data_IF_354462432584
#
_entry.id   IF_354462432584
#
_cell.length_a   1.000
_cell.length_b   1.000
_cell.length_c   1.000
_cell.angle_alpha   90.00
_cell.angle_beta   90.00
_cell.angle_gamma   90.00
#
_symmetry.space_group_name_H-M   'P 1'
#
loop_
_entity.id
_entity.type
_entity.pdbx_description
1 polymer ?
#
# COMPACT_ATOMS: atom_id res chain seq x y z
N UNK A 1 -13.02 33.29 3.31
CA UNK A 1 -15.01 33.10 3.10
C UNK A 1 -14.44 34.85 2.80
N UNK A 2 -14.37 34.76 1.22
CA UNK A 2 -14.18 36.42 0.71
C UNK A 2 -15.73 36.78 0.74
N UNK A 3 -16.68 37.34 1.55
CA UNK A 3 -17.64 37.83 1.46
C UNK A 3 -18.23 38.63 0.50
N UNK A 4 -19.10 38.30 -0.55
CA UNK A 4 -20.01 39.55 -1.59
C UNK A 4 -19.70 40.50 -0.81
N UNK A 5 -19.57 41.62 -1.44
CA UNK A 5 -19.54 42.53 -1.00
C UNK A 5 -20.33 43.65 -2.22
N UNK A 6 -21.61 44.23 -1.95
CA UNK A 6 -22.33 45.03 -2.18
C UNK A 6 -21.90 46.62 -2.49
N UNK A 7 -21.73 46.97 -3.77
CA UNK A 7 -21.27 48.71 -4.06
C UNK A 7 -22.58 49.15 -4.52
N UNK A 8 -23.42 50.48 -3.74
CA UNK A 8 -23.95 51.15 -4.34
C UNK A 8 -23.75 52.31 -5.29
N UNK A 9 -24.12 52.37 -6.45
CA UNK A 9 -23.64 53.39 -7.58
C UNK A 9 -24.18 54.47 -7.32
N UNK A 10 -24.44 55.63 -7.50
CA UNK A 10 -25.00 56.82 -7.38
C UNK A 10 -24.83 57.85 -8.87
N UNK A 11 -26.17 57.73 -9.68
CA UNK A 11 -26.16 58.77 -10.74
C UNK A 11 -26.58 60.27 -10.32
N UNK A 12 -25.82 60.80 -10.18
CA UNK A 12 -26.61 62.77 -9.95
C UNK A 12 -26.41 63.48 -10.98
N UNK A 13 -27.52 64.22 -11.33
CA UNK A 13 -27.48 65.28 -12.13
C UNK A 13 -28.65 66.27 -11.19
N UNK A 14 -28.41 67.65 -11.65
CA UNK A 14 -29.89 68.41 -11.13
C UNK A 14 -31.53 68.38 -10.70
N UNK A 15 -31.78 67.08 -11.19
CA UNK A 15 -32.80 66.91 -11.41
C UNK A 15 -32.64 65.93 -9.99
N UNK A 16 -31.81 65.28 -9.57
CA UNK A 16 -31.95 64.54 -8.75
C UNK A 16 -30.84 63.18 -8.44
N UNK A 17 -30.96 62.24 -8.15
CA UNK A 17 -30.58 61.26 -7.51
C UNK A 17 -30.70 59.82 -7.93
N UNK A 18 -30.10 59.01 -8.58
CA UNK A 18 -30.75 57.43 -8.80
C UNK A 18 -29.37 56.66 -8.26
N UNK A 19 -29.66 55.74 -7.68
CA UNK A 19 -28.75 54.44 -7.31
C UNK A 19 -29.29 53.22 -7.82
N UNK A 20 -28.07 52.79 -7.91
CA UNK A 20 -28.03 51.29 -8.53
C UNK A 20 -27.14 50.47 -7.77
N UNK A 21 -27.52 49.05 -7.30
CA UNK A 21 -26.28 48.09 -6.80
C UNK A 21 -25.44 47.02 -7.75
N UNK A 22 -24.23 47.00 -7.73
CA UNK A 22 -23.61 46.50 -8.29
C UNK A 22 -23.08 45.23 -6.81
N UNK A 23 -22.88 43.44 -7.26
CA UNK A 23 -22.33 42.92 -6.50
C UNK A 23 -21.03 42.08 -6.62
N UNK A 24 -19.45 42.25 -6.14
CA UNK A 24 -18.63 41.79 -6.90
C UNK A 24 -18.30 40.31 -6.07
N UNK A 25 -17.60 39.10 -6.54
CA UNK A 25 -17.18 38.37 -5.67
C UNK A 25 -16.09 38.43 -6.39
N UNK A 26 -14.56 37.78 -5.70
CA UNK A 26 -13.29 37.52 -6.27
C UNK A 26 -13.20 35.83 -5.34
N UNK A 27 -13.34 35.25 -6.06
CA UNK A 27 -12.77 33.67 -5.97
C UNK A 27 -11.21 33.84 -6.41
N UNK A 28 -10.65 32.56 -5.51
CA UNK A 28 -9.49 32.06 -5.68
C UNK A 28 -9.70 31.13 -6.94
N UNK A 29 -8.32 31.15 -7.95
CA UNK A 29 -7.95 29.90 -8.99
C UNK A 29 -8.28 28.34 -8.29
N UNK A 30 -9.31 27.96 -9.20
CA UNK A 30 -9.22 26.38 -8.52
C UNK A 30 -8.08 25.44 -8.55
N UNK A 31 -8.33 24.53 -7.28
CA UNK A 31 -7.09 23.19 -7.30
C UNK A 31 -6.87 22.49 -8.74
N UNK A 32 -5.61 22.86 -9.20
CA UNK A 32 -5.41 21.55 -9.74
C UNK A 32 -4.31 20.55 -9.36
N UNK A 33 -4.67 19.31 -9.22
CA UNK A 33 -3.69 18.74 -8.93
C UNK A 33 -3.17 17.36 -9.52
N UNK A 34 -2.06 16.75 -9.11
CA UNK A 34 -1.79 15.60 -9.64
C UNK A 34 -0.86 14.54 -9.00
N UNK A 35 -1.15 12.83 -8.81
CA UNK A 35 0.25 12.13 -8.05
C UNK A 35 1.28 11.98 -9.20
N UNK A 36 2.18 11.45 -9.00
CA UNK A 36 3.65 11.42 -9.54
C UNK A 36 3.08 9.82 -10.22
N UNK A 37 2.03 8.71 -9.57
CA UNK A 37 1.46 7.68 -9.39
C UNK A 37 0.14 7.64 -9.24
N UNK A 38 -0.30 6.77 -10.10
CA UNK A 38 -1.61 6.50 -9.74
C UNK A 38 -2.06 4.83 -9.81
N UNK A 39 -0.80 3.88 -9.40
CA UNK A 39 -1.13 2.67 -9.44
C UNK A 39 0.05 2.33 -8.58
N UNK A 40 -0.17 1.80 -7.66
CA UNK A 40 0.75 1.15 -6.23
C UNK A 40 0.62 -0.16 -6.01
N UNK A 41 1.33 -0.93 -5.92
CA UNK A 41 1.75 -2.11 -5.28
C UNK A 41 2.37 -1.94 -4.07
N UNK A 42 1.90 -1.93 -3.16
CA UNK A 42 2.49 -2.23 -1.56
C UNK A 42 3.10 -3.71 -1.24
N UNK A 43 4.09 -4.06 -0.12
CA UNK A 43 4.21 -4.81 0.65
C UNK A 43 3.54 -4.28 1.77
N UNK A 44 3.29 -5.45 2.11
CA UNK A 44 2.52 -5.70 4.35
C UNK A 44 3.40 -5.51 4.78
N UNK A 45 3.41 -4.78 5.83
CA UNK A 45 4.63 -4.63 6.49
C UNK A 45 5.73 -4.29 6.27
N UNK A 46 6.07 -3.02 5.42
CA UNK A 46 6.96 -2.49 4.42
C UNK A 46 6.62 -1.33 4.08
N UNK A 47 7.56 0.00 4.51
CA UNK A 47 6.94 1.12 4.87
C UNK A 47 6.77 1.73 3.29
N UNK A 48 5.78 2.18 2.98
CA UNK A 48 5.96 2.71 1.56
C UNK A 48 6.47 4.42 1.04
N UNK A 49 7.25 4.64 0.19
CA UNK A 49 7.45 6.14 -0.30
C UNK A 49 6.48 7.32 -0.07
N UNK A 50 6.78 8.27 0.22
CA UNK A 50 5.82 9.00 1.01
C UNK A 50 5.23 9.97 -0.40
N UNK A 51 3.52 9.98 -1.04
CA UNK A 51 3.13 10.42 -1.95
C UNK A 51 2.56 11.31 -2.21
N UNK A 52 3.42 12.67 -2.41
CA UNK A 52 2.85 13.70 -2.07
C UNK A 52 2.34 14.06 -3.83
N UNK A 53 0.89 15.35 -3.78
CA UNK A 53 0.41 15.97 -4.57
C UNK A 53 1.24 17.13 -5.35
N UNK A 54 1.48 17.08 -6.45
CA UNK A 54 1.94 18.47 -7.10
C UNK A 54 0.87 19.29 -7.28
N UNK A 55 0.98 20.81 -7.05
CA UNK A 55 -0.81 21.60 -6.86
C UNK A 55 0.17 22.25 -8.25
N UNK A 56 -0.79 23.22 -8.86
CA UNK A 56 -1.20 23.66 -9.73
C UNK A 56 -2.51 24.64 -9.62
N UNK A 57 -2.32 25.88 -10.08
CA UNK A 57 -4.10 26.80 -9.87
C UNK A 57 -3.84 27.36 -8.29
N UNK A 58 -5.06 27.29 -7.97
CA UNK A 58 -5.27 27.72 -6.40
C UNK A 58 -4.58 26.25 -5.17
N UNK A 59 -4.39 27.04 -3.90
CA UNK A 59 -4.45 26.04 -2.75
C UNK A 59 -5.31 25.74 -2.25
N UNK A 60 -5.16 24.19 -1.83
CA UNK A 60 -5.85 23.15 -1.00
C UNK A 60 -6.40 24.21 0.11
N UNK A 61 -7.85 24.32 0.51
CA UNK A 61 -8.05 24.37 1.58
C UNK A 61 -8.42 23.30 2.45
N UNK A 62 -9.20 22.24 2.00
CA UNK A 62 -9.53 21.31 2.17
C UNK A 62 -9.04 19.55 1.47
N UNK A 63 -9.12 19.01 2.16
CA UNK A 63 -8.19 17.31 1.22
C UNK A 63 -9.55 16.07 1.73
N UNK A 64 -9.93 15.37 1.17
CA UNK A 64 -10.81 14.49 1.11
C UNK A 64 -10.10 13.09 0.65
N UNK A 65 -10.32 11.98 0.89
CA UNK A 65 -9.97 10.22 0.51
C UNK A 65 -11.19 9.77 0.85
N UNK A 66 -11.87 8.78 -0.42
CA UNK A 66 -12.93 8.15 -0.27
C UNK A 66 -12.44 6.69 -1.26
N UNK A 67 -12.27 5.25 -0.91
CA UNK A 67 -12.62 5.06 0.26
C UNK A 67 -11.97 5.27 1.82
N UNK A 68 -11.62 4.87 3.14
CA UNK A 68 -10.96 4.97 4.11
C UNK A 68 -9.63 4.23 3.41
N UNK A 69 -8.70 4.53 4.03
CA UNK A 69 -6.88 3.99 3.51
C UNK A 69 -6.89 3.06 4.37
N UNK A 70 -6.52 1.58 3.84
CA UNK A 70 -6.43 0.51 5.07
C UNK A 70 -5.52 0.65 5.91
N UNK A 71 -5.53 -0.15 7.12
CA UNK A 71 -4.92 -0.31 8.46
C UNK A 71 -3.36 0.45 7.89
N UNK A 72 -2.69 1.18 8.59
CA UNK A 72 -1.39 1.46 8.75
C UNK A 72 -0.45 2.43 7.51
N UNK A 73 -1.79 2.80 6.80
CA UNK A 73 -1.46 4.01 5.78
C UNK A 73 -2.90 5.57 6.69
N UNK A 74 -1.84 6.70 6.35
CA UNK A 74 -2.40 7.81 6.57
C UNK A 74 -2.25 8.84 5.07
N UNK A 75 -3.56 9.86 5.77
CA UNK A 75 -3.90 10.57 4.45
C UNK A 75 -3.84 12.11 5.37
N UNK A 76 -2.95 12.75 4.93
CA UNK A 76 -3.24 14.44 5.68
C UNK A 76 -2.31 15.19 4.58
N UNK A 77 -3.29 16.40 4.38
CA UNK A 77 -3.19 17.56 3.61
C UNK A 77 -2.52 16.91 1.97
N UNK A 78 -3.20 15.96 1.37
CA UNK A 78 -3.55 15.35 0.23
C UNK A 78 -1.70 14.53 0.35
N UNK A 79 -1.40 14.23 1.27
CA UNK A 79 -0.31 12.97 1.34
C UNK A 79 -0.34 11.57 2.01
N UNK A 80 -0.18 11.07 1.07
CA UNK A 80 -0.25 9.78 1.78
C UNK A 80 1.17 9.00 1.69
N UNK A 81 1.92 8.36 2.94
CA UNK A 81 2.25 7.76 3.94
C UNK A 81 1.94 6.55 4.70
N UNK A 82 3.12 5.67 5.34
CA UNK A 82 2.81 4.91 6.10
C UNK A 82 3.42 3.60 5.56
N UNK A 83 2.89 2.44 6.48
CA UNK A 83 3.52 1.12 6.47
C UNK A 83 1.74 -0.17 6.43
N UNK A 84 1.20 -0.31 5.63
CA UNK A 84 0.37 -0.97 5.40
C UNK A 84 0.50 -2.04 6.45
N UNK A 85 -0.38 -2.62 6.60
CA UNK A 85 -0.64 -3.79 7.84
C UNK A 85 -1.55 -4.85 7.54
N UNK A 86 -2.14 -4.86 6.62
CA UNK A 86 -3.21 -5.76 6.22
C UNK A 86 -2.87 -5.81 3.99
N UNK A 87 -3.58 -7.00 3.90
CA UNK A 87 -3.34 -7.41 2.63
C UNK A 87 -4.08 -7.23 2.19
N UNK A 88 -4.71 -6.69 0.74
CA UNK A 88 -5.73 -6.13 -0.01
C UNK A 88 -5.66 -6.04 -1.27
N UNK A 89 -6.79 -6.33 -2.00
CA UNK A 89 -6.94 -6.70 -3.51
C UNK A 89 -6.88 -5.07 -3.92
N UNK A 90 -6.54 -5.00 -4.96
CA UNK A 90 -6.77 -3.79 -6.10
C UNK A 90 -7.84 -2.93 -5.84
N UNK A 91 -7.63 -1.50 -5.27
CA UNK A 91 -8.83 -0.59 -4.87
C UNK A 91 -9.04 0.64 -5.16
N UNK A 92 -9.35 1.33 -5.72
CA UNK A 92 -9.83 2.77 -5.91
C UNK A 92 -9.66 3.84 -5.19
N UNK A 93 -8.96 4.94 -5.27
CA UNK A 93 -9.57 5.79 -4.23
C UNK A 93 -9.45 7.09 -4.70
N UNK A 94 -10.91 7.79 -4.63
CA UNK A 94 -10.81 9.10 -4.95
C UNK A 94 -10.20 9.78 -3.86
N UNK A 95 -9.23 11.16 -4.78
CA UNK A 95 -8.98 12.19 -3.54
C UNK A 95 -9.92 13.41 -4.27
N UNK A 96 -10.27 14.17 -3.34
CA UNK A 96 -10.53 15.76 -3.67
C UNK A 96 -10.19 17.00 -3.06
N UNK A 97 -9.58 17.95 -3.72
CA UNK A 97 -9.17 18.89 -3.49
C UNK A 97 -9.89 19.95 -3.22
N UNK A 98 -10.38 20.92 -2.45
CA UNK A 98 -11.42 22.11 -2.40
C UNK A 98 -10.73 23.03 -2.38
N UNK A 99 -11.38 24.29 -2.88
CA UNK A 99 -11.16 25.82 -2.02
C UNK A 99 -12.60 26.80 -2.19
N UNK A 100 -12.35 28.25 -1.97
CA UNK A 100 -13.03 29.11 -2.69
C UNK A 100 -13.70 28.85 -4.14
N UNK A 101 -12.82 28.63 -4.92
CA UNK A 101 -12.51 28.59 -6.56
C UNK A 101 -13.34 27.20 -6.80
N UNK A 102 -13.32 26.45 -6.45
CA UNK A 102 -14.19 25.16 -7.10
C UNK A 102 -13.32 23.71 -6.00
N UNK A 103 -13.98 22.44 -6.42
CA UNK A 103 -13.47 21.31 -6.08
C UNK A 103 -13.05 20.72 -7.17
N UNK A 104 -11.35 19.95 -7.33
CA UNK A 104 -10.77 18.68 -8.09
C UNK A 104 -10.53 17.69 -7.65
N UNK A 105 -10.71 16.66 -8.11
CA UNK A 105 -10.18 15.21 -7.84
C UNK A 105 -9.63 14.22 -8.98
N UNK A 106 -8.78 13.34 -8.56
CA UNK A 106 -8.05 12.58 -9.24
C UNK A 106 -8.56 11.10 -8.85
N UNK A 107 -8.03 9.55 -9.30
CA UNK A 107 -8.26 8.83 -8.85
C UNK A 107 -6.77 8.00 -8.56
N UNK A 108 -6.27 6.83 -7.96
CA UNK A 108 -5.60 6.04 -7.60
C UNK A 108 -6.04 5.16 -7.13
N UNK A 109 -4.78 3.78 -7.42
CA UNK A 109 -5.43 2.88 -6.91
C UNK A 109 -4.09 1.85 -5.79
N UNK A 110 -4.33 0.95 -4.98
CA UNK A 110 -3.69 0.08 -4.37
C UNK A 110 -3.60 -0.74 -4.39
N UNK A 111 -2.72 -2.41 -4.49
CA UNK A 111 -2.99 -3.28 -4.15
C UNK A 111 -1.77 -3.72 -2.84
N UNK A 112 -2.50 -4.27 -1.82
CA UNK A 112 -1.58 -4.62 -0.90
C UNK A 112 -0.97 -6.30 -1.18
N UNK A 113 0.35 -6.19 -1.48
CA UNK A 113 0.54 -8.00 -1.17
C UNK A 113 1.16 -8.56 0.44
N UNK A 114 1.15 -9.87 0.41
CA UNK A 114 2.20 -10.32 1.31
C UNK A 114 3.37 -10.11 1.10
N UNK A 115 4.30 -9.98 2.06
CA UNK A 115 5.85 -9.85 1.61
C UNK A 115 6.31 -11.30 1.57
N UNK A 116 7.20 -11.21 0.68
CA UNK A 116 8.02 -12.65 -0.09
C UNK A 116 8.52 -13.71 1.28
N UNK A 117 8.33 -14.86 1.42
CA UNK A 117 8.63 -16.09 2.59
C UNK A 117 10.52 -15.65 2.01
N UNK A 118 11.58 -15.93 2.85
CA UNK A 118 12.49 -16.26 3.01
C UNK A 118 12.86 -17.04 3.95
N UNK A 119 13.68 -18.57 3.35
CA UNK A 119 13.78 -19.23 4.46
C UNK A 119 15.47 -19.82 4.13
N UNK A 120 16.26 -20.24 5.66
CA UNK A 120 16.95 -21.05 4.99
C UNK A 120 16.94 -22.41 6.44
N UNK A 121 17.35 -23.74 6.19
CA UNK A 121 18.50 -24.41 7.05
C UNK A 121 19.53 -24.45 7.31
N UNK A 122 19.61 -24.88 8.92
CA UNK A 122 21.35 -25.13 9.66
C UNK A 122 21.49 -25.92 10.03
N UNK A 123 22.09 -27.19 10.15
CA UNK A 123 23.15 -26.80 8.62
C UNK A 123 22.34 -27.27 7.73
N UNK A 124 23.16 -26.94 6.37
CA UNK A 124 22.63 -26.66 4.79
C UNK A 124 22.51 -28.09 4.19
N UNK A 125 23.82 -29.19 4.91
CA UNK A 125 24.45 -30.06 4.64
C UNK A 125 24.30 -31.40 6.15
N UNK A 126 23.51 -32.26 5.90
CA UNK A 126 23.41 -33.43 6.60
C UNK A 126 23.75 -34.67 6.32
N UNK A 127 24.45 -35.35 7.39
CA UNK A 127 24.67 -36.57 7.72
C UNK A 127 24.18 -37.71 8.20
N UNK A 128 23.28 -38.32 7.67
CA UNK A 128 22.36 -39.09 8.65
C UNK A 128 22.58 -40.88 8.57
N UNK A 129 22.66 -41.38 9.98
CA UNK A 129 22.68 -42.91 10.12
C UNK A 129 21.38 -43.68 9.65
N UNK A 130 21.64 -44.90 8.80
CA UNK A 130 20.23 -45.84 8.23
C UNK A 130 19.87 -46.27 9.99
N UNK A 131 18.31 -46.23 10.00
CA UNK A 131 17.75 -47.35 11.23
C UNK A 131 18.20 -46.13 12.28
N UNK A 132 18.67 -44.73 12.24
CA UNK A 132 18.32 -44.01 13.84
C UNK A 132 17.68 -42.32 13.47
N UNK A 133 17.10 -42.52 14.18
CA UNK A 133 16.17 -40.88 14.35
C UNK A 133 16.87 -39.64 14.04
N UNK A 134 16.68 -38.66 13.53
CA UNK A 134 17.34 -37.76 13.26
C UNK A 134 16.33 -36.71 14.07
N UNK A 135 17.42 -35.30 14.69
CA UNK A 135 16.44 -34.43 15.03
C UNK A 135 15.81 -33.68 14.27
N UNK A 136 14.72 -33.06 14.32
CA UNK A 136 13.81 -32.54 13.37
C UNK A 136 14.79 -31.13 12.83
N UNK A 137 14.70 -31.07 11.58
CA UNK A 137 15.23 -30.18 11.25
C UNK A 137 14.40 -28.96 10.61
N UNK A 138 14.35 -27.90 11.32
CA UNK A 138 13.31 -26.39 11.02
C UNK A 138 13.98 -25.54 10.32
N UNK A 139 12.85 -25.04 9.27
CA UNK A 139 13.71 -23.95 8.45
C UNK A 139 13.74 -22.84 9.58
N UNK A 140 14.55 -22.07 9.43
CA UNK A 140 14.68 -20.02 10.18
C UNK A 140 14.19 -19.44 8.79
N UNK A 141 12.86 -19.20 8.81
CA UNK A 141 12.42 -17.74 8.23
C UNK A 141 12.06 -17.05 8.27
N UNK A 142 11.96 -15.82 7.54
CA UNK A 142 11.47 -14.24 8.20
C UNK A 142 10.96 -13.94 6.70
N UNK A 143 9.95 -12.80 6.65
CA UNK A 143 9.42 -12.14 5.52
C UNK A 143 8.13 -12.92 5.94
N UNK A 144 7.18 -13.03 4.96
CA UNK A 144 5.85 -13.41 5.01
C UNK A 144 5.80 -15.16 5.37
N UNK A 145 4.85 -15.52 5.81
CA UNK A 145 4.34 -16.60 6.15
C UNK A 145 4.15 -17.49 4.73
N UNK A 146 4.69 -18.74 4.89
CA UNK A 146 4.65 -19.94 3.79
C UNK A 146 2.80 -20.49 3.91
N UNK A 147 2.27 -20.17 3.23
CA UNK A 147 1.27 -21.14 2.99
C UNK A 147 1.10 -22.74 2.76
N UNK A 148 1.81 -22.95 1.59
CA UNK A 148 2.33 -24.00 1.61
C UNK A 148 3.92 -24.25 1.11
N UNK A 149 4.49 -25.63 1.40
CA UNK A 149 6.12 -26.17 1.33
C UNK A 149 5.87 -27.42 0.29
N UNK A 150 6.94 -27.57 -0.56
CA UNK A 150 7.25 -28.08 -1.14
C UNK A 150 8.62 -29.07 -1.35
N UNK A 151 8.57 -29.79 -1.80
CA UNK A 151 9.73 -30.69 -1.79
C UNK A 151 10.07 -31.69 -3.09
N UNK A 152 11.82 -31.47 -3.12
CA UNK A 152 11.72 -31.78 -5.31
C UNK A 152 13.38 -32.24 -5.03
N UNK A 153 13.58 -33.65 -4.99
CA UNK A 153 13.07 -34.61 -4.94
C UNK A 153 11.98 -35.16 -3.77
N UNK A 154 11.89 -36.62 -4.02
CA UNK A 154 10.80 -36.60 -2.77
C UNK A 154 12.03 -37.00 -1.60
N UNK A 155 11.41 -37.66 -0.39
CA UNK A 155 12.64 -37.83 0.43
C UNK A 155 13.00 -39.21 0.88
N UNK A 156 13.94 -39.65 1.16
CA UNK A 156 14.21 -41.18 0.97
C UNK A 156 13.34 -42.17 2.43
N UNK A 157 12.96 -43.58 1.49
CA UNK A 157 12.00 -43.42 2.73
C UNK A 157 12.13 -43.71 4.30
N UNK A 158 11.51 -43.74 5.29
CA UNK A 158 11.85 -43.28 6.85
C UNK A 158 11.68 -41.74 6.93
N UNK A 159 12.01 -40.94 6.12
CA UNK A 159 12.03 -39.23 6.29
C UNK A 159 10.25 -38.82 5.66
N UNK A 160 10.35 -37.84 6.54
CA UNK A 160 9.20 -37.27 6.09
C UNK A 160 9.38 -35.84 5.76
N UNK A 161 8.56 -34.80 5.00
CA UNK A 161 8.37 -33.75 4.96
C UNK A 161 7.01 -32.84 5.31
N UNK A 162 6.87 -32.19 6.47
CA UNK A 162 5.61 -31.34 7.03
C UNK A 162 5.70 -30.48 7.26
N UNK A 163 5.10 -29.03 6.59
CA UNK A 163 4.82 -27.68 7.08
C UNK A 163 6.38 -27.32 7.05
N UNK A 164 7.30 -27.71 6.07
CA UNK A 164 9.01 -27.41 5.97
C UNK A 164 9.85 -28.08 6.72
N UNK A 165 9.33 -28.81 8.01
CA UNK A 165 10.40 -29.56 8.70
C UNK A 165 10.63 -31.01 8.18
N UNK A 166 11.53 -31.75 8.23
CA UNK A 166 12.25 -32.40 7.84
C UNK A 166 12.31 -33.23 9.00
N UNK A 167 11.98 -34.47 9.29
CA UNK A 167 11.92 -35.69 10.42
C UNK A 167 12.49 -37.13 10.00
N UNK A 168 12.63 -38.05 11.14
CA UNK A 168 11.94 -39.12 10.98
C UNK A 168 13.78 -39.81 10.88
N UNK A 169 13.45 -41.43 10.51
CA UNK A 169 14.80 -42.44 10.08
C UNK A 169 14.85 -42.63 9.06
N UNK A 170 15.74 -42.61 8.22
CA UNK A 170 15.98 -43.50 6.80
C UNK A 170 16.26 -44.90 7.03
N UNK A 171 15.59 -45.58 5.78
CA UNK A 171 15.68 -47.01 5.92
C UNK A 171 16.38 -47.27 4.93
N UNK A 172 16.94 -46.32 4.12
CA UNK A 172 17.28 -46.80 3.04
C UNK A 172 19.17 -46.09 2.78
N UNK A 173 20.53 -46.69 2.43
CA UNK A 173 21.31 -46.01 2.02
C UNK A 173 21.07 -45.03 1.12
N UNK A 174 21.52 -43.93 0.78
CA UNK A 174 22.04 -43.19 -0.41
C UNK A 174 22.95 -42.56 -0.49
N UNK A 175 23.38 -42.17 -1.77
CA UNK A 175 24.87 -41.14 -2.23
C UNK A 175 24.25 -39.66 -1.59
N UNK A 176 24.77 -38.75 -1.66
CA UNK A 176 24.78 -37.11 -1.20
C UNK A 176 23.71 -36.72 -2.81
N UNK A 177 22.41 -35.92 -2.09
CA UNK A 177 21.36 -35.96 -3.15
C UNK A 177 21.07 -34.37 -2.42
N UNK A 178 20.98 -33.39 -3.69
CA UNK A 178 20.82 -31.98 -2.89
C UNK A 178 18.39 -31.98 -3.52
N UNK A 179 18.31 -31.81 -2.49
CA UNK A 179 17.07 -31.23 -2.40
C UNK A 179 16.91 -29.99 -2.63
N UNK A 180 15.87 -29.42 -3.68
CA UNK A 180 15.14 -28.27 -3.65
C UNK A 180 13.66 -27.89 -3.00
N UNK A 181 13.77 -27.38 -1.98
CA UNK A 181 12.57 -26.90 -1.37
C UNK A 181 11.81 -25.51 -1.84
N UNK A 182 10.79 -25.90 -1.60
CA UNK A 182 9.83 -23.92 -1.88
C UNK A 182 8.74 -23.75 -0.40
N UNK A 183 8.86 -22.41 -0.53
CA UNK A 183 7.90 -21.88 0.47
C UNK A 183 7.18 -20.92 -0.45
N UNK A 184 5.57 -21.30 -0.43
CA UNK A 184 4.79 -20.48 -1.18
C UNK A 184 3.81 -19.53 -0.13
N UNK A 185 3.78 -18.28 -0.48
CA UNK A 185 2.53 -17.79 0.31
C UNK A 185 1.67 -17.65 -1.10
N UNK A 186 0.04 -16.81 -0.40
CA UNK A 186 -0.91 -16.51 -1.11
C UNK A 186 -0.65 -15.11 -1.85
#
# INVERSE_FOLDING_TARGET
>A
NMTQTTYTIWANNTGGSTPTNITISVLEPQVVFTYSMSNLILTRDSGMSTLSPTLSGGNAATWEISPILPSGLTFFYGIISGTPTVNMTQTIYTIWANNTGGSSSTTIDFTIVEPVTTFAYLPADITLTRDSTMSDLHPSSSGGNAATWEINPSLPNGLTFTNGVISGAPTVNMTQTTYTIWANNT
#
